data_IF_372392958488
#
_entry.id   IF_372392958488
#
_cell.length_a   1.000
_cell.length_b   1.000
_cell.length_c   1.000
_cell.angle_alpha   90.00
_cell.angle_beta   90.00
_cell.angle_gamma   90.00
#
_symmetry.space_group_name_H-M   'P 1'
#
loop_
_entity.id
_entity.type
_entity.pdbx_description
1 polymer ?
#
# COMPACT_ATOMS: atom_id res chain seq x y z
N UNK A 1 8.17 58.10 5.31
CA UNK A 1 7.18 57.48 5.54
C UNK A 1 7.18 56.58 4.82
N UNK A 2 8.24 55.82 3.85
CA UNK A 2 8.47 55.07 2.77
C UNK A 2 8.74 53.44 3.49
N UNK A 3 9.76 53.40 4.97
CA UNK A 3 10.50 52.15 5.20
C UNK A 3 9.72 51.65 6.24
N UNK A 4 9.14 52.37 7.09
CA UNK A 4 7.99 51.68 7.72
C UNK A 4 6.56 51.10 7.04
N UNK A 5 6.17 51.39 6.14
CA UNK A 5 4.65 50.89 5.45
C UNK A 5 5.24 49.73 4.65
N UNK A 6 6.15 50.12 4.02
CA UNK A 6 7.47 49.09 3.52
C UNK A 6 7.36 47.39 4.09
N UNK A 7 8.16 47.86 5.47
CA UNK A 7 7.96 46.63 6.14
C UNK A 7 6.69 45.90 6.81
N UNK A 8 5.73 46.91 7.28
CA UNK A 8 3.81 46.73 7.75
C UNK A 8 3.67 45.65 6.38
N UNK A 9 3.62 45.80 5.25
CA UNK A 9 2.97 45.51 4.07
C UNK A 9 4.04 44.16 3.73
N UNK A 10 5.54 43.99 3.59
CA UNK A 10 5.92 43.01 3.69
C UNK A 10 5.61 41.40 4.99
N UNK A 11 5.66 42.37 6.30
CA UNK A 11 5.20 41.19 7.09
C UNK A 11 3.68 41.08 6.95
N UNK A 12 2.43 42.01 6.74
CA UNK A 12 1.47 40.85 6.52
C UNK A 12 1.37 40.10 5.44
N UNK A 13 2.46 40.56 4.33
CA UNK A 13 2.36 39.04 2.78
C UNK A 13 2.98 38.31 3.33
N UNK A 14 3.89 37.58 4.43
CA UNK A 14 4.46 36.77 5.01
C UNK A 14 3.20 36.35 5.83
N UNK A 15 2.66 37.27 6.24
CA UNK A 15 2.04 36.72 6.99
C UNK A 15 0.87 35.66 6.54
N UNK A 16 0.35 35.82 5.72
CA UNK A 16 -0.75 35.83 4.91
C UNK A 16 -0.50 34.54 4.37
N UNK A 17 1.17 34.65 3.40
CA UNK A 17 1.81 33.55 3.05
C UNK A 17 2.22 32.02 4.34
N UNK A 18 2.19 32.66 5.51
CA UNK A 18 2.39 31.23 6.33
C UNK A 18 0.52 30.83 6.39
N UNK A 19 -0.15 31.74 6.49
CA UNK A 19 -1.66 31.50 7.16
C UNK A 19 -2.36 30.21 5.54
N UNK A 20 -1.79 30.58 4.84
CA UNK A 20 -2.32 30.13 3.36
C UNK A 20 -1.60 28.64 3.09
N UNK A 21 -0.06 28.49 3.49
CA UNK A 21 0.29 27.45 3.47
C UNK A 21 0.13 26.26 4.52
N UNK A 22 0.11 27.30 5.72
CA UNK A 22 -0.62 26.36 6.87
C UNK A 22 -1.84 25.71 6.60
N UNK A 23 -3.01 26.51 5.85
CA UNK A 23 -4.25 26.00 5.74
C UNK A 23 -4.18 24.76 4.53
N UNK A 24 -3.28 24.76 3.76
CA UNK A 24 -3.36 24.06 2.73
C UNK A 24 -2.96 22.56 3.04
N UNK A 25 -1.75 22.75 4.21
CA UNK A 25 -1.17 21.49 4.89
C UNK A 25 -2.25 20.68 5.44
N UNK A 26 -2.89 21.67 6.62
CA UNK A 26 -4.02 21.01 7.00
C UNK A 26 -4.85 20.06 6.20
N UNK A 27 -5.15 21.13 5.24
CA UNK A 27 -6.35 19.82 3.79
C UNK A 27 -5.51 18.88 3.23
N UNK A 28 -4.57 18.71 3.05
CA UNK A 28 -3.50 17.77 2.37
C UNK A 28 -3.69 16.69 3.20
N UNK A 29 -3.41 16.61 5.17
CA UNK A 29 -3.33 15.94 6.10
C UNK A 29 -4.79 15.18 6.43
N UNK A 30 -5.87 16.23 6.01
CA UNK A 30 -7.90 15.52 6.24
C UNK A 30 -7.70 14.78 4.77
N UNK A 31 -7.46 15.44 3.70
CA UNK A 31 -7.22 14.14 2.72
C UNK A 31 -6.72 12.81 2.08
N UNK A 32 -5.39 12.99 2.92
CA UNK A 32 -4.56 11.69 3.00
C UNK A 32 -4.93 10.75 3.78
N UNK A 33 -5.85 11.51 5.19
CA UNK A 33 -6.43 11.16 6.45
C UNK A 33 -7.80 10.58 6.44
N UNK A 34 -8.10 11.08 5.20
CA UNK A 34 -9.89 10.58 5.26
C UNK A 34 -10.23 9.05 5.52
N UNK A 35 -9.35 8.33 5.09
CA UNK A 35 -9.71 6.59 5.56
C UNK A 35 -9.32 6.46 6.66
N UNK A 36 -8.34 7.10 7.56
CA UNK A 36 -7.82 6.91 8.67
C UNK A 36 -9.01 7.51 9.70
N UNK A 37 -9.75 8.74 9.25
CA UNK A 37 -10.13 9.56 10.67
C UNK A 37 -11.49 8.98 10.32
N UNK A 38 -12.28 8.48 9.10
CA UNK A 38 -13.78 8.22 8.78
C UNK A 38 -13.78 6.49 9.14
N UNK A 39 -13.20 5.86 9.47
CA UNK A 39 -13.28 4.87 9.43
C UNK A 39 -13.09 4.33 11.26
N UNK A 40 -14.06 4.02 11.78
CA UNK A 40 -13.65 3.17 12.64
C UNK A 40 -12.90 2.16 13.00
N UNK A 41 -11.31 2.11 13.90
CA UNK A 41 -10.56 1.56 13.89
C UNK A 41 -9.27 1.94 11.81
N UNK A 42 -9.40 2.76 11.42
CA UNK A 42 -8.57 3.07 10.24
C UNK A 42 -7.12 3.01 10.65
N UNK A 43 -6.56 1.85 10.00
CA UNK A 43 -5.30 1.58 10.32
C UNK A 43 -4.67 2.09 9.06
N UNK A 44 -3.48 2.52 8.85
CA UNK A 44 -3.07 2.77 7.47
C UNK A 44 -2.30 1.38 7.18
N UNK A 45 -2.96 1.35 5.69
CA UNK A 45 -2.60 -0.09 5.25
C UNK A 45 -1.03 -0.35 5.25
N UNK A 46 -0.99 -1.92 5.78
CA UNK A 46 0.02 -2.26 6.31
C UNK A 46 0.71 -2.61 4.49
N UNK A 47 1.79 -1.91 4.14
CA UNK A 47 2.51 -1.78 2.99
C UNK A 47 3.33 -3.56 2.95
N UNK A 48 3.10 -4.03 4.08
CA UNK A 48 4.10 -5.71 3.91
C UNK A 48 3.64 -6.77 3.45
N UNK A 49 3.47 -7.28 2.28
CA UNK A 49 3.06 -8.14 1.44
C UNK A 49 2.52 -9.12 2.01
N UNK A 50 3.08 -9.93 3.58
CA UNK A 50 2.90 -10.60 4.19
C UNK A 50 1.91 -10.52 5.03
N UNK A 51 1.54 -9.00 5.60
CA UNK A 51 0.88 -8.64 6.79
C UNK A 51 -0.86 -8.12 6.35
N UNK A 52 -0.99 -7.80 5.13
CA UNK A 52 -2.13 -7.24 4.33
C UNK A 52 -3.07 -8.43 3.92
N UNK A 53 -4.33 -8.37 4.69
CA UNK A 53 -5.34 -9.33 4.29
C UNK A 53 -5.83 -8.53 3.14
N UNK A 54 -6.03 -7.72 2.46
CA UNK A 54 -6.92 -7.35 1.12
C UNK A 54 -5.43 -7.83 -0.16
N UNK A 55 -4.33 -8.18 0.38
CA UNK A 55 -2.88 -8.67 -0.62
C UNK A 55 -3.69 -10.38 -0.42
N UNK A 56 -3.75 -11.03 0.49
CA UNK A 56 -4.26 -12.54 0.66
C UNK A 56 -5.24 -12.75 0.32
N UNK A 57 -6.14 -11.91 0.26
CA UNK A 57 -7.74 -11.95 -0.26
C UNK A 57 -7.75 -12.31 -2.24
N UNK A 58 -6.39 -11.51 -2.20
CA UNK A 58 -6.11 -11.48 -3.87
C UNK A 58 -4.87 -12.29 -4.23
N UNK A 59 -4.80 -13.60 -3.28
CA UNK A 59 -3.81 -14.64 -3.51
C UNK A 59 -2.65 -14.19 -4.18
N UNK A 60 -2.03 -12.98 -3.35
CA UNK A 60 -1.08 -12.56 -3.73
C UNK A 60 0.22 -12.74 -2.24
N UNK A 61 0.69 -13.87 -2.54
CA UNK A 61 1.94 -14.56 -1.30
C UNK A 61 2.97 -13.72 -1.20
N UNK A 62 4.08 -14.05 -0.56
CA UNK A 62 5.55 -13.67 -0.58
C UNK A 62 6.24 -14.90 -1.60
N UNK A 63 6.98 -14.55 -2.91
CA UNK A 63 7.51 -14.98 -4.06
C UNK A 63 7.58 -16.63 -3.28
N UNK A 64 8.56 -16.36 -1.55
CA UNK A 64 8.99 -17.75 -1.38
C UNK A 64 7.80 -18.55 -0.95
N UNK A 65 7.07 -18.10 -0.88
CA UNK A 65 5.30 -19.18 -0.22
C UNK A 65 4.89 -20.07 -1.84
N UNK A 66 4.38 -19.01 -2.73
CA UNK A 66 4.17 -19.14 -3.64
C UNK A 66 5.34 -20.74 -4.64
N UNK A 67 6.48 -20.23 -4.64
CA UNK A 67 7.55 -21.10 -4.83
C UNK A 67 7.40 -22.66 -4.32
N UNK A 68 7.26 -22.61 -3.12
CA UNK A 68 6.75 -23.56 -1.84
C UNK A 68 5.47 -24.26 -1.99
N UNK A 69 4.62 -23.59 -3.00
CA UNK A 69 3.34 -24.44 -2.66
C UNK A 69 3.52 -24.77 -4.32
N UNK A 70 3.73 -24.33 -5.56
CA UNK A 70 4.20 -24.78 -6.58
C UNK A 70 4.96 -26.05 -6.77
N UNK A 71 6.25 -26.00 -5.83
CA UNK A 71 6.98 -27.34 -5.47
C UNK A 71 6.37 -28.21 -4.91
N UNK A 72 5.28 -27.87 -3.94
CA UNK A 72 4.41 -28.94 -3.85
C UNK A 72 3.19 -29.57 -4.24
N UNK A 73 2.80 -29.21 -5.39
CA UNK A 73 2.19 -29.17 -6.66
C UNK A 73 3.44 -30.40 -7.31
N UNK A 74 2.62 -31.56 -7.44
CA UNK A 74 3.64 -32.91 -8.56
C UNK A 74 2.98 -32.16 -9.79
N UNK A 75 4.29 -31.68 -10.61
CA UNK A 75 3.90 -31.41 -12.03
C UNK A 75 3.49 -32.81 -12.79
N UNK A 76 3.54 -34.05 -12.13
CA UNK A 76 2.94 -35.13 -13.09
C UNK A 76 2.46 -36.07 -11.65
N UNK A 77 1.22 -36.74 -11.88
CA UNK A 77 0.41 -37.57 -11.43
C UNK A 77 1.48 -38.90 -11.53
N UNK A 78 1.97 -39.43 -10.36
CA UNK A 78 2.58 -40.69 -10.33
C UNK A 78 1.86 -41.54 -10.48
N UNK A 79 0.79 -41.53 -10.38
CA UNK A 79 -0.65 -42.48 -11.31
C UNK A 79 -0.56 -42.81 -12.19
N UNK A 80 -0.33 -41.14 -13.71
CA UNK A 80 -0.48 -41.52 -14.61
C UNK A 80 0.97 -42.05 -15.24
N UNK A 81 1.92 -42.00 -14.46
CA UNK A 81 3.47 -42.69 -15.00
C UNK A 81 2.97 -43.88 -14.41
N UNK A 82 2.81 -44.40 -13.16
CA UNK A 82 2.20 -45.62 -12.97
C UNK A 82 1.45 -46.38 -13.88
N UNK A 83 0.00 -45.47 -14.21
CA UNK A 83 0.00 -46.45 -15.26
C UNK A 83 0.13 -46.39 -16.87
N UNK A 84 0.88 -45.85 -17.41
CA UNK A 84 2.02 -45.43 -18.61
C UNK A 84 2.87 -46.68 -18.37
N UNK A 85 3.61 -47.20 -16.78
CA UNK A 85 4.45 -48.31 -16.62
C UNK A 85 3.76 -49.59 -16.90
N UNK A 86 2.39 -49.55 -16.63
CA UNK A 86 1.74 -50.85 -15.93
C UNK A 86 1.58 -51.48 -16.96
N UNK A 87 0.70 -50.56 -18.05
CA UNK A 87 0.28 -50.57 -19.59
C UNK A 87 1.37 -51.34 -20.45
N UNK A 88 2.69 -50.81 -20.06
CA UNK A 88 3.66 -51.22 -20.99
C UNK A 88 4.58 -52.20 -20.41
N UNK A 89 4.11 -53.15 -19.77
CA UNK A 89 4.90 -54.02 -18.78
C UNK A 89 4.00 -55.45 -19.03
N UNK A 90 2.45 -55.32 -19.81
CA UNK A 90 1.13 -56.03 -19.92
C UNK A 90 1.19 -56.28 -21.60
#
# INVERSE_FOLDING_TARGET
>A
MGYGYFRITKLMEMLDTVLITLLIVAICIVLLGVKVFFVKNGKFPNGHVSGNKAMRDKGIGCAQSQDREARRKPRFSIDELEKTLNDSMN
#
